data_IF_704437052295
#
_entry.id   IF_704437052295
#
_cell.length_a   1.000
_cell.length_b   1.000
_cell.length_c   1.000
_cell.angle_alpha   90.00
_cell.angle_beta   90.00
_cell.angle_gamma   90.00
#
_symmetry.space_group_name_H-M   'P 1'
#
loop_
_entity.id
_entity.type
_entity.pdbx_description
1 polymer ?
#
# COMPACT_ATOMS: atom_id res chain seq x y z
N UNK A 1 -18.20 -30.78 9.06
CA UNK A 1 -19.48 -31.00 9.28
C UNK A 1 -19.65 -30.09 10.41
N UNK A 2 -18.73 -30.02 11.73
CA UNK A 2 -19.12 -28.87 12.67
C UNK A 2 -19.13 -27.61 12.19
N UNK A 3 -18.62 -26.97 11.39
CA UNK A 3 -19.19 -25.56 10.92
C UNK A 3 -20.96 -25.30 10.12
N UNK A 4 -21.32 -26.68 9.74
CA UNK A 4 -22.41 -26.81 9.08
C UNK A 4 -23.26 -27.14 10.23
N UNK A 5 -23.13 -28.31 11.42
CA UNK A 5 -23.92 -28.09 12.56
C UNK A 5 -23.98 -26.62 13.21
N UNK A 6 -23.09 -25.94 13.60
CA UNK A 6 -23.26 -24.55 14.20
C UNK A 6 -24.01 -23.38 13.58
N UNK A 7 -24.27 -23.87 12.29
CA UNK A 7 -25.01 -22.75 11.38
C UNK A 7 -26.52 -22.84 11.69
N UNK A 8 -26.56 -24.34 11.78
CA UNK A 8 -27.99 -24.50 12.02
C UNK A 8 -28.94 -24.64 12.96
N UNK A 9 -27.65 -24.93 14.19
CA UNK A 9 -28.33 -24.58 15.59
C UNK A 9 -29.00 -23.13 16.00
N UNK A 10 -28.07 -22.11 14.99
CA UNK A 10 -27.93 -20.67 15.55
C UNK A 10 -29.29 -20.46 14.87
N UNK A 11 -29.47 -20.60 13.83
CA UNK A 11 -30.71 -20.33 12.88
C UNK A 11 -32.14 -21.08 12.93
N UNK A 12 -32.06 -21.90 13.60
CA UNK A 12 -33.25 -22.78 13.92
C UNK A 12 -33.28 -23.34 15.64
N UNK A 13 -32.57 -22.74 16.30
CA UNK A 13 -32.46 -23.42 17.77
C UNK A 13 -32.63 -24.78 18.15
N UNK A 14 -32.08 -25.63 16.96
CA UNK A 14 -32.33 -26.99 16.87
C UNK A 14 -30.92 -27.38 17.11
N UNK A 15 -30.74 -28.44 18.05
CA UNK A 15 -29.31 -28.94 19.17
C UNK A 15 -29.42 -30.65 17.76
N UNK A 16 -28.54 -30.67 16.50
CA UNK A 16 -28.46 -31.61 16.03
C UNK A 16 -27.51 -32.45 16.29
N UNK A 17 -26.87 -32.47 17.40
CA UNK A 17 -25.95 -33.46 18.29
C UNK A 17 -26.91 -34.42 18.70
N UNK A 18 -28.04 -33.91 19.36
CA UNK A 18 -29.19 -34.76 20.50
C UNK A 18 -30.33 -35.08 19.57
N UNK A 19 -30.23 -35.29 18.12
CA UNK A 19 -31.29 -36.02 17.33
C UNK A 19 -30.94 -37.32 17.28
N UNK A 20 -31.75 -37.66 18.17
CA UNK A 20 -31.59 -39.10 17.97
C UNK A 20 -32.63 -39.73 16.91
N UNK A 21 -32.35 -40.50 15.75
CA UNK A 21 -33.01 -40.86 14.60
C UNK A 21 -34.18 -41.67 14.99
N UNK A 22 -35.54 -41.31 14.96
CA UNK A 22 -36.58 -42.12 14.98
C UNK A 22 -36.22 -43.31 14.25
N UNK A 23 -35.78 -44.50 14.63
CA UNK A 23 -35.77 -45.74 13.63
C UNK A 23 -37.61 -45.93 13.34
N UNK A 24 -38.30 -45.40 14.13
CA UNK A 24 -39.42 -46.46 14.01
C UNK A 24 -40.09 -45.73 12.91
N UNK A 25 -40.20 -44.20 12.92
CA UNK A 25 -40.99 -43.55 12.37
C UNK A 25 -40.23 -43.52 10.44
N UNK A 26 -39.19 -43.96 10.41
CA UNK A 26 -38.23 -43.93 9.40
C UNK A 26 -38.52 -45.42 8.98
N UNK A 27 -38.56 -46.56 9.63
CA UNK A 27 -39.44 -48.04 9.15
C UNK A 27 -41.05 -47.83 8.18
N UNK A 28 -41.70 -47.14 9.42
CA UNK A 28 -42.88 -46.79 8.54
C UNK A 28 -43.32 -46.16 7.83
N UNK A 29 -42.27 -44.81 7.43
CA UNK A 29 -42.04 -44.13 6.48
C UNK A 29 -41.69 -44.52 4.85
N UNK A 30 -40.53 -45.82 5.50
CA UNK A 30 -40.15 -46.83 4.11
C UNK A 30 -41.19 -47.55 3.57
N UNK A 31 -41.71 -48.64 4.67
CA UNK A 31 -42.64 -49.24 4.20
C UNK A 31 -43.84 -48.64 3.35
N UNK A 32 -44.33 -47.51 3.83
CA UNK A 32 -45.33 -46.48 3.01
C UNK A 32 -44.60 -46.54 1.41
N UNK A 33 -43.56 -46.37 1.56
CA UNK A 33 -43.73 -46.19 0.19
C UNK A 33 -42.84 -47.02 -1.08
N UNK A 34 -42.21 -48.25 0.07
CA UNK A 34 -42.50 -49.09 -1.22
C UNK A 34 -43.64 -50.00 -1.29
N UNK A 35 -44.75 -49.79 -0.32
CA UNK A 35 -46.08 -50.42 -0.56
C UNK A 35 -47.00 -49.74 -1.63
N UNK A 36 -45.96 -48.13 -1.78
CA UNK A 36 -46.69 -47.15 -2.92
C UNK A 36 -45.86 -47.97 -4.59
N UNK A 37 -44.69 -47.94 -4.13
CA UNK A 37 -43.77 -48.37 -5.56
C UNK A 37 -44.13 -49.47 -6.05
N UNK A 38 -45.04 -50.91 -4.83
CA UNK A 38 -45.15 -51.94 -5.33
C UNK A 38 -46.89 -51.56 -6.27
N UNK A 39 -47.42 -50.38 -6.26
CA UNK A 39 -48.97 -50.17 -6.49
C UNK A 39 -48.28 -49.66 -7.84
N UNK A 40 -47.27 -48.89 -8.51
CA UNK A 40 -47.05 -48.46 -9.19
C UNK A 40 -46.36 -48.89 -10.80
N UNK A 41 -45.82 -50.11 -10.37
CA UNK A 41 -44.65 -51.24 -11.06
C UNK A 41 -45.80 -52.44 -11.81
N UNK A 42 -47.04 -52.72 -11.05
CA UNK A 42 -48.08 -53.69 -11.73
C UNK A 42 -49.03 -53.60 -12.47
N UNK A 43 -48.55 -53.43 -13.57
CA UNK A 43 -49.18 -53.91 -14.92
C UNK A 43 -50.74 -54.71 -14.97
N UNK A 44 -51.77 -54.14 -14.78
CA UNK A 44 -53.30 -54.81 -14.87
C UNK A 44 -53.45 -56.24 -15.49
N UNK A 45 -54.05 -57.06 -13.97
CA UNK A 45 -54.80 -57.65 -14.88
C UNK A 45 -56.45 -57.73 -14.30
N UNK A 46 -57.16 -57.60 -15.44
CA UNK A 46 -59.25 -57.81 -15.45
C UNK A 46 -59.14 -58.66 -13.90
N UNK A 47 -60.45 -57.89 -13.79
CA UNK A 47 -60.92 -59.00 -12.24
C UNK A 47 -61.01 -60.40 -12.26
N UNK A 48 -60.89 -61.11 -11.63
CA UNK A 48 -61.44 -61.99 -10.75
C UNK A 48 -61.90 -61.70 -9.15
N UNK A 49 -63.22 -61.68 -9.20
CA UNK A 49 -63.46 -61.28 -7.48
C UNK A 49 -63.28 -60.00 -7.02
N UNK A 50 -64.42 -59.62 -7.20
CA UNK A 50 -64.97 -58.56 -5.95
C UNK A 50 -64.93 -59.28 -4.08
N UNK A 51 -63.34 -59.23 -4.11
CA UNK A 51 -63.69 -58.78 -2.61
C UNK A 51 -64.22 -57.56 -2.15
N UNK A 52 -65.30 -57.58 -1.86
CA UNK A 52 -66.34 -56.71 -1.43
C UNK A 52 -65.33 -56.11 0.19
N UNK A 53 -64.13 -55.45 0.18
CA UNK A 53 -63.65 -55.33 1.58
C UNK A 53 -64.85 -54.57 2.44
N UNK A 54 -65.25 -55.30 3.41
CA UNK A 54 -66.43 -55.24 4.22
C UNK A 54 -66.28 -53.74 4.24
N UNK A 55 -67.95 -53.52 4.03
CA UNK A 55 -67.98 -52.06 4.25
C UNK A 55 -67.63 -51.48 6.00
N UNK A 56 -67.17 -52.20 7.00
CA UNK A 56 -66.74 -51.95 8.29
C UNK A 56 -65.07 -51.57 7.60
N UNK A 57 -64.38 -51.91 6.88
CA UNK A 57 -62.91 -52.11 6.84
C UNK A 57 -62.73 -50.88 6.28
N UNK A 58 -63.60 -50.71 5.14
CA UNK A 58 -63.56 -49.32 4.37
C UNK A 58 -63.43 -48.05 5.17
N UNK A 59 -64.75 -48.01 5.78
CA UNK A 59 -64.72 -46.72 7.02
C UNK A 59 -64.04 -46.60 7.98
N UNK A 60 -63.42 -47.80 8.45
CA UNK A 60 -62.03 -48.21 9.25
C UNK A 60 -61.05 -47.15 8.91
N UNK A 61 -60.78 -47.42 7.20
CA UNK A 61 -59.69 -46.83 6.82
C UNK A 61 -60.00 -45.45 6.35
N UNK A 62 -61.08 -44.92 5.93
CA UNK A 62 -61.47 -43.94 5.79
C UNK A 62 -61.49 -43.11 7.18
N UNK A 63 -61.78 -43.39 8.18
CA UNK A 63 -61.62 -43.19 9.74
C UNK A 63 -59.91 -42.15 9.93
N UNK A 64 -59.14 -43.31 9.44
CA UNK A 64 -57.62 -43.57 10.10
C UNK A 64 -56.81 -42.45 8.70
N UNK A 65 -57.37 -41.91 8.14
CA UNK A 65 -57.00 -41.35 6.70
C UNK A 65 -57.48 -39.66 7.14
N UNK A 66 -58.29 -39.98 7.50
CA UNK A 66 -59.28 -38.14 7.91
C UNK A 66 -58.51 -37.98 9.34
N UNK A 67 -58.43 -38.99 9.96
CA UNK A 67 -57.68 -38.44 11.28
C UNK A 67 -55.51 -38.05 10.78
N UNK A 68 -55.51 -38.60 9.85
CA UNK A 68 -54.12 -38.44 9.33
C UNK A 68 -54.12 -36.78 8.65
N UNK A 69 -55.21 -36.82 7.87
CA UNK A 69 -55.51 -35.58 7.34
C UNK A 69 -55.40 -34.05 8.44
N UNK A 70 -56.27 -34.51 9.28
CA UNK A 70 -56.66 -33.21 10.63
C UNK A 70 -55.08 -33.11 11.17
N UNK A 71 -54.40 -34.43 11.58
CA UNK A 71 -53.01 -33.96 11.96
C UNK A 71 -51.82 -33.36 11.44
N UNK A 72 -51.95 -33.22 10.12
CA UNK A 72 -51.61 -32.34 9.23
C UNK A 72 -51.38 -30.75 9.22
N UNK A 73 -52.23 -30.56 10.24
CA UNK A 73 -52.88 -29.15 10.53
C UNK A 73 -53.11 -28.49 8.72
N UNK A 74 -53.62 -26.82 9.55
CA UNK A 74 -53.84 -26.02 8.66
C UNK A 74 -52.75 -26.03 7.26
N UNK A 75 -52.83 -26.56 5.78
CA UNK A 75 -52.15 -25.99 4.92
C UNK A 75 -51.67 -24.65 4.31
N UNK A 76 -50.24 -24.32 4.84
CA UNK A 76 -50.10 -23.08 4.27
C UNK A 76 -49.67 -22.80 2.72
N UNK A 77 -50.86 -22.50 2.24
CA UNK A 77 -51.24 -22.55 0.61
C UNK A 77 -50.10 -21.10 -0.36
N UNK A 78 -49.78 -20.53 0.82
CA UNK A 78 -49.12 -19.46 -0.01
C UNK A 78 -47.56 -19.93 0.51
N UNK A 79 -46.92 -20.92 0.73
CA UNK A 79 -45.93 -21.53 1.19
C UNK A 79 -44.67 -21.40 -0.11
N UNK A 80 -45.77 -21.82 -1.51
CA UNK A 80 -44.55 -21.87 -2.50
C UNK A 80 -44.69 -20.89 -3.07
N UNK A 81 -45.60 -19.40 -3.20
CA UNK A 81 -44.79 -18.07 -3.13
C UNK A 81 -44.09 -17.62 -2.56
N UNK A 82 -44.10 -17.63 -1.17
CA UNK A 82 -43.18 -17.70 -0.27
C UNK A 82 -41.65 -18.16 -0.51
N UNK A 83 -41.69 -19.53 -1.29
CA UNK A 83 -40.30 -20.12 -1.37
C UNK A 83 -39.74 -19.81 -2.37
N UNK A 84 -40.63 -19.59 -3.49
CA UNK A 84 -40.18 -18.67 -4.65
C UNK A 84 -39.80 -17.33 -4.42
N UNK A 85 -40.04 -16.28 -3.62
CA UNK A 85 -39.69 -15.49 -3.13
C UNK A 85 -38.40 -15.44 -2.68
N UNK A 86 -38.21 -16.33 -1.33
CA UNK A 86 -37.17 -16.54 -0.36
C UNK A 86 -35.98 -17.25 -1.50
N UNK A 87 -36.05 -17.84 -2.40
CA UNK A 87 -35.18 -18.39 -2.97
C UNK A 87 -34.24 -17.11 -4.50
N UNK A 88 -35.22 -16.69 -4.97
CA UNK A 88 -34.65 -15.29 -5.59
C UNK A 88 -33.90 -14.43 -4.59
N UNK A 89 -34.10 -13.91 -3.64
CA UNK A 89 -33.67 -13.28 -2.83
C UNK A 89 -32.20 -14.23 -2.47
N UNK A 90 -32.42 -15.41 -1.79
CA UNK A 90 -30.95 -16.17 -1.36
C UNK A 90 -30.19 -15.90 -2.89
N UNK A 91 -30.90 -16.37 -3.85
CA UNK A 91 -29.99 -16.08 -5.61
C UNK A 91 -29.20 -14.82 -5.61
N UNK A 92 -29.87 -13.75 -5.54
CA UNK A 92 -29.48 -12.59 -5.24
C UNK A 92 -27.91 -12.27 -4.60
N UNK A 93 -28.63 -12.85 -2.92
CA UNK A 93 -27.37 -12.70 -2.24
C UNK A 93 -26.37 -13.10 -2.59
N UNK A 94 -26.44 -14.88 -3.05
CA UNK A 94 -25.42 -15.22 -2.69
C UNK A 94 -24.45 -14.84 -4.16
N UNK A 95 -25.13 -14.39 -5.07
CA UNK A 95 -24.07 -13.91 -6.19
C UNK A 95 -23.57 -12.39 -5.97
N UNK A 96 -24.22 -11.58 -4.56
CA UNK A 96 -23.47 -10.39 -4.59
C UNK A 96 -22.23 -10.72 -3.40
N UNK A 97 -22.29 -12.08 -2.85
CA UNK A 97 -21.55 -12.40 -1.65
C UNK A 97 -20.55 -13.00 -2.28
N UNK A 98 -20.41 -13.53 -3.88
CA UNK A 98 -19.52 -14.48 -4.30
C UNK A 98 -18.71 -13.75 -5.12
N UNK A 99 -19.63 -11.88 -5.52
CA UNK A 99 -18.86 -11.23 -6.25
C UNK A 99 -17.80 -9.86 -5.29
N UNK A 100 -18.39 -10.00 -3.73
CA UNK A 100 -17.78 -9.23 -3.07
C UNK A 100 -16.34 -10.26 -2.23
N UNK A 101 -16.86 -11.70 -2.28
CA UNK A 101 -15.67 -12.23 -2.78
C UNK A 101 -14.49 -12.64 -3.09
N UNK A 102 -15.15 -12.88 -4.70
CA UNK A 102 -13.92 -12.02 -5.11
C UNK A 102 -13.32 -10.70 -5.69
N UNK A 103 -14.06 -10.32 -5.52
CA UNK A 103 -12.94 -8.39 -4.93
C UNK A 103 -12.09 -8.44 -4.46
N UNK A 104 -12.68 -8.63 -2.94
CA UNK A 104 -11.94 -9.09 -1.97
C UNK A 104 -10.35 -9.65 -1.81
N UNK A 105 -10.35 -11.03 -2.93
CA UNK A 105 -9.38 -11.58 -3.33
C UNK A 105 -8.28 -10.94 -4.56
N UNK A 106 -9.03 -10.34 -5.49
CA UNK A 106 -8.31 -9.76 -6.76
C UNK A 106 -7.36 -8.23 -5.77
N UNK A 107 -8.36 -7.86 -5.01
CA UNK A 107 -7.68 -6.55 -4.08
C UNK A 107 -6.38 -7.40 -3.66
N UNK A 108 -6.31 -8.54 -2.45
CA UNK A 108 -5.12 -9.27 -1.98
C UNK A 108 -4.51 -9.09 -2.85
N UNK A 109 -4.52 -10.16 -3.77
CA UNK A 109 -3.67 -10.34 -5.23
C UNK A 109 -2.70 -8.88 -6.02
N UNK A 110 -3.47 -8.22 -6.01
CA UNK A 110 -3.09 -6.29 -6.11
C UNK A 110 -2.52 -5.94 -5.46
N UNK A 111 -2.39 -6.09 -4.07
CA UNK A 111 -1.54 -5.74 -2.98
C UNK A 111 -0.50 -6.16 -2.41
N UNK A 112 -0.46 -7.81 -3.01
CA UNK A 112 0.40 -8.57 -2.91
C UNK A 112 1.61 -8.21 -4.03
N UNK A 113 1.43 -8.30 -5.46
CA UNK A 113 2.23 -7.70 -6.26
C UNK A 113 2.81 -6.44 -6.32
N UNK A 114 2.31 -5.06 -5.54
CA UNK A 114 2.42 -3.87 -4.93
C UNK A 114 4.07 -4.21 -4.13
N UNK A 115 3.36 -4.65 -2.83
CA UNK A 115 4.39 -5.14 -2.07
C UNK A 115 5.54 -5.56 -2.63
N UNK A 116 5.65 -7.12 -4.11
CA UNK A 116 6.62 -7.56 -4.11
C UNK A 116 7.48 -6.28 -4.92
N UNK A 117 6.94 -5.43 -5.71
CA UNK A 117 7.03 -4.60 -6.56
C UNK A 117 8.30 -3.43 -6.09
N UNK A 118 7.06 -3.02 -4.64
CA UNK A 118 7.64 -1.87 -4.15
C UNK A 118 9.42 -2.40 -2.88
N UNK A 119 9.39 -3.62 -2.55
CA UNK A 119 9.95 -4.44 -2.07
C UNK A 119 11.26 -4.49 -3.24
N UNK A 120 11.09 -4.89 -4.50
CA UNK A 120 12.19 -4.42 -5.27
C UNK A 120 12.62 -2.90 -5.79
N UNK A 121 12.00 -2.71 -6.03
CA UNK A 121 12.45 -0.84 -6.12
C UNK A 121 13.43 -0.75 -4.53
N UNK A 122 12.71 -0.81 -3.64
CA UNK A 122 13.28 -0.14 -2.39
C UNK A 122 14.80 -0.57 -2.37
N UNK A 123 14.80 -2.09 -2.45
CA UNK A 123 16.28 -3.14 -2.99
C UNK A 123 17.29 -1.92 -3.60
N UNK A 124 16.66 -2.05 -4.66
CA UNK A 124 17.43 -1.71 -5.55
C UNK A 124 18.34 0.06 -5.30
N UNK A 125 17.36 0.86 -5.32
CA UNK A 125 16.93 2.49 -4.94
C UNK A 125 18.42 2.18 -3.27
N UNK A 126 17.85 1.25 -2.48
CA UNK A 126 18.88 1.19 -1.26
C UNK A 126 20.40 1.13 -1.59
N UNK A 127 20.43 0.12 -2.19
CA UNK A 127 22.04 -0.47 -2.50
C UNK A 127 22.48 0.53 -3.95
N UNK A 128 21.77 1.50 -4.41
CA UNK A 128 22.47 2.47 -5.04
C UNK A 128 22.44 3.73 -3.91
N UNK A 129 21.64 3.83 -3.16
CA UNK A 129 22.38 5.09 -2.05
C UNK A 129 23.32 4.78 -1.20
N UNK A 130 22.93 3.18 -0.65
CA UNK A 130 24.79 3.08 0.28
C UNK A 130 25.82 3.34 -0.57
N UNK A 131 25.79 2.65 -2.16
CA UNK A 131 27.37 3.01 -2.84
C UNK A 131 27.65 4.78 -3.02
N UNK A 132 26.52 5.43 -3.33
CA UNK A 132 26.43 6.76 -3.33
C UNK A 132 26.87 7.59 -2.07
N UNK A 133 26.53 6.97 -1.01
CA UNK A 133 26.75 7.56 0.15
C UNK A 133 28.55 7.41 0.83
N UNK A 134 28.71 6.01 0.61
CA UNK A 134 30.14 5.90 0.79
C UNK A 134 31.13 6.72 0.42
N UNK A 135 30.65 6.62 -1.69
CA UNK A 135 31.55 7.94 -2.28
C UNK A 135 31.70 9.14 -1.60
N UNK A 136 30.21 10.06 -1.25
CA UNK A 136 30.11 11.26 -1.19
C UNK A 136 30.36 11.74 0.17
N UNK A 137 30.62 10.10 1.40
CA UNK A 137 31.35 10.33 2.32
C UNK A 137 32.67 10.90 2.63
N UNK A 138 33.26 9.77 1.84
CA UNK A 138 34.79 10.01 1.33
C UNK A 138 34.96 11.01 1.01
N UNK A 139 34.26 11.33 -0.27
CA UNK A 139 34.61 13.60 -0.78
C UNK A 139 34.52 14.00 0.05
N UNK A 140 33.23 14.05 1.01
CA UNK A 140 32.93 15.18 1.88
C UNK A 140 34.16 15.40 3.66
N UNK A 141 34.85 14.36 3.73
CA UNK A 141 35.71 13.82 4.94
C UNK A 141 37.04 13.90 4.36
N UNK A 142 37.25 13.96 3.04
CA UNK A 142 38.88 13.60 2.80
C UNK A 142 39.40 12.43 2.96
N UNK A 143 38.68 11.36 3.24
CA UNK A 143 38.82 9.99 4.22
C UNK A 143 37.96 9.91 4.86
N UNK A 144 38.25 8.48 5.75
CA UNK A 144 36.99 7.83 6.60
C UNK A 144 36.27 6.38 5.61
N UNK A 145 35.11 6.26 5.95
CA UNK A 145 35.09 4.91 5.34
C UNK A 145 32.81 5.22 6.27
N UNK A 146 31.94 5.00 5.49
CA UNK A 146 30.78 4.87 6.67
C UNK A 146 29.62 4.17 5.57
N UNK A 147 28.51 3.61 6.62
CA UNK A 147 27.92 2.30 5.62
C UNK A 147 26.72 2.48 5.85
N UNK A 148 25.38 1.82 5.10
CA UNK A 148 24.20 1.97 5.57
C UNK A 148 24.18 0.04 6.04
N UNK A 149 22.95 0.04 6.55
CA UNK A 149 22.62 -1.05 7.25
C UNK A 149 21.11 -1.16 7.57
N UNK A 150 20.44 -2.32 7.18
CA UNK A 150 19.37 -2.62 7.52
C UNK A 150 18.91 -3.45 8.87
N UNK A 151 18.82 -2.90 9.71
CA UNK A 151 17.86 -3.41 11.25
C UNK A 151 17.60 -5.21 10.91
N UNK A 152 16.58 -5.45 9.76
CA UNK A 152 15.98 -6.88 9.40
C UNK A 152 16.04 -6.96 7.46
N UNK A 153 16.50 -7.56 7.55
CA UNK A 153 16.57 -7.98 5.80
C UNK A 153 15.27 -8.95 5.33
N UNK A 154 14.80 -9.60 6.47
CA UNK A 154 13.40 -9.95 6.24
C UNK A 154 12.24 -9.29 5.67
N UNK A 155 12.18 -7.72 6.47
CA UNK A 155 11.35 -6.79 6.51
C UNK A 155 11.46 -5.28 6.04
N UNK A 156 12.39 -4.64 4.65
CA UNK A 156 12.95 -3.82 4.46
C UNK A 156 11.90 -2.71 4.51
N UNK A 157 10.70 -2.80 4.52
CA UNK A 157 9.74 -1.96 4.22
C UNK A 157 9.69 -1.41 5.84
N UNK A 158 9.30 -1.94 6.70
CA UNK A 158 9.03 -1.84 8.19
C UNK A 158 10.08 -1.81 9.23
N UNK A 159 11.14 -2.21 8.28
CA UNK A 159 12.83 -2.36 9.64
C UNK A 159 13.46 -0.77 9.32
N UNK A 160 13.78 -0.46 10.51
CA UNK A 160 14.77 1.32 10.45
C UNK A 160 16.18 0.80 9.32
N UNK A 161 16.77 1.99 9.51
CA UNK A 161 18.20 2.21 8.56
C UNK A 161 18.92 2.51 9.82
N UNK A 162 20.39 1.40 10.22
CA UNK A 162 21.46 2.15 10.68
C UNK A 162 22.23 2.91 10.16
N UNK A 163 23.31 4.34 10.59
CA UNK A 163 24.30 4.42 9.77
C UNK A 163 25.02 4.43 10.66
N UNK A 164 26.23 4.17 9.91
CA UNK A 164 27.59 3.82 10.65
C UNK A 164 28.20 4.18 9.65
N UNK A 165 29.56 5.22 10.81
CA UNK A 165 30.70 6.53 10.05
C UNK A 165 31.88 6.16 10.56
N UNK A 166 32.66 6.14 10.27
CA UNK A 166 34.07 6.31 10.77
C UNK A 166 34.80 7.58 9.99
N UNK A 167 35.16 8.75 10.55
CA UNK A 167 35.69 9.95 10.26
C UNK A 167 37.00 9.20 10.53
N UNK A 168 38.18 10.24 9.72
CA UNK A 168 39.67 10.10 9.75
C UNK A 168 39.62 10.44 11.12
N UNK A 169 40.65 9.43 11.10
CA UNK A 169 41.66 9.11 13.13
C UNK A 169 40.60 8.49 13.72
N UNK A 170 39.30 8.13 13.95
CA UNK A 170 38.44 7.91 14.28
C UNK A 170 37.82 6.40 14.04
N UNK A 171 37.33 5.50 15.25
CA UNK A 171 36.87 4.08 14.92
C UNK A 171 35.35 4.42 14.53
N UNK A 172 34.62 3.00 14.25
CA UNK A 172 33.40 2.76 13.52
C UNK A 172 32.46 3.10 14.59
N UNK A 173 31.37 4.62 14.21
CA UNK A 173 30.71 4.81 15.75
C UNK A 173 29.13 5.00 15.12
N UNK A 174 28.04 4.77 15.58
CA UNK A 174 27.11 5.23 15.65
C UNK A 174 26.78 6.71 15.64
N UNK A 175 26.45 7.01 14.70
CA UNK A 175 26.06 8.70 14.72
C UNK A 175 25.47 9.70 15.54
N UNK A 176 25.13 8.75 16.98
CA UNK A 176 24.49 9.53 17.78
C UNK A 176 25.98 9.91 18.90
N UNK A 177 26.95 9.22 18.97
CA UNK A 177 28.40 9.46 19.44
C UNK A 177 29.24 10.64 18.60
N UNK A 178 28.57 10.72 17.65
CA UNK A 178 29.49 12.11 16.66
C UNK A 178 29.86 13.51 17.25
N UNK A 179 30.31 14.10 16.72
CA UNK A 179 30.50 15.48 17.14
C UNK A 179 29.16 16.38 16.07
N UNK A 180 28.71 17.55 16.91
CA UNK A 180 27.69 18.22 16.29
C UNK A 180 27.71 18.44 14.35
N UNK A 181 29.44 19.53 14.44
CA UNK A 181 29.20 19.33 13.31
C UNK A 181 29.72 18.19 12.37
N UNK A 182 30.33 16.52 13.05
CA UNK A 182 30.15 15.89 12.35
C UNK A 182 29.08 14.79 11.71
N UNK A 183 28.08 14.86 12.88
CA UNK A 183 27.08 14.68 12.59
C UNK A 183 26.00 15.32 11.20
N UNK A 184 25.78 16.69 11.37
CA UNK A 184 25.67 17.09 10.10
C UNK A 184 26.40 17.08 9.20
N UNK A 185 27.89 16.91 8.66
CA UNK A 185 28.66 16.57 7.55
C UNK A 185 28.29 15.15 7.54
N UNK A 186 27.99 13.82 8.12
CA UNK A 186 27.50 12.46 7.75
C UNK A 186 25.74 12.72 7.14
N UNK A 187 25.01 13.74 7.58
CA UNK A 187 23.44 13.97 7.43
C UNK A 187 23.34 14.75 5.96
N UNK A 188 24.58 15.42 5.32
CA UNK A 188 24.82 15.98 4.09
C UNK A 188 25.24 15.29 3.22
N UNK A 189 26.06 14.38 3.85
CA UNK A 189 26.77 13.02 2.65
C UNK A 189 25.61 12.25 2.34
N UNK A 190 24.56 11.87 3.25
CA UNK A 190 23.18 10.92 3.17
C UNK A 190 22.44 12.24 2.36
N UNK A 191 21.95 13.27 2.37
CA UNK A 191 20.93 13.83 1.60
C UNK A 191 21.52 13.95 0.26
N UNK A 192 23.02 14.47 -0.23
CA UNK A 192 23.28 13.88 -1.35
C UNK A 192 23.71 12.58 -2.28
N UNK A 193 23.61 11.76 -1.25
CA UNK A 193 23.74 10.48 -1.98
C UNK A 193 22.67 9.57 -2.45
N UNK A 194 21.36 10.32 -1.61
CA UNK A 194 19.69 9.81 -1.77
C UNK A 194 19.43 11.24 -3.12
N UNK A 195 19.79 12.43 -3.27
CA UNK A 195 19.71 13.57 -4.13
C UNK A 195 20.66 12.12 -5.73
N UNK A 196 21.70 11.91 -5.45
CA UNK A 196 22.38 11.05 -6.96
C UNK A 196 20.94 10.23 -7.43
N UNK A 197 20.79 9.17 -6.41
CA UNK A 197 20.47 8.71 -7.12
C UNK A 197 18.46 8.89 -7.60
N UNK A 198 17.92 9.71 -7.27
CA UNK A 198 17.10 10.96 -8.00
C UNK A 198 16.87 12.56 -7.72
N UNK A 199 17.73 12.91 -9.50
CA UNK A 199 18.03 14.33 -8.98
C UNK A 199 16.91 15.16 -8.84
N UNK A 200 16.14 16.22 -8.02
CA UNK A 200 15.35 17.35 -8.11
C UNK A 200 15.90 18.19 -8.58
N UNK A 201 14.90 19.02 -9.96
CA UNK A 201 15.05 20.65 -10.37
C UNK A 201 15.62 21.62 -9.50
N UNK A 202 14.93 21.51 -8.63
CA UNK A 202 15.78 22.73 -7.41
C UNK A 202 15.61 22.10 -6.12
N UNK A 203 16.76 22.56 -5.23
CA UNK A 203 17.14 21.93 -4.19
C UNK A 203 16.80 23.31 -3.05
N UNK A 204 16.26 23.33 -1.92
CA UNK A 204 16.39 24.47 -1.24
C UNK A 204 17.26 24.11 0.20
N UNK A 205 18.66 24.29 0.97
CA UNK A 205 18.88 24.23 1.88
C UNK A 205 19.09 25.43 3.00
N UNK A 206 18.28 25.36 3.86
CA UNK A 206 18.29 26.31 5.24
C UNK A 206 19.53 26.18 6.11
N UNK A 207 20.36 27.19 6.59
CA UNK A 207 21.57 27.63 7.23
C UNK A 207 22.00 25.77 7.42
N UNK A 208 21.95 24.87 6.94
CA UNK A 208 22.93 23.66 6.45
C UNK A 208 24.27 23.77 6.99
N UNK A 209 25.19 25.05 6.80
CA UNK A 209 26.31 25.09 7.24
C UNK A 209 26.77 25.95 8.55
N UNK A 210 25.46 25.74 9.23
CA UNK A 210 25.57 26.64 10.67
C UNK A 210 26.40 26.05 11.74
N UNK A 211 26.55 24.71 12.20
CA UNK A 211 27.07 23.47 12.68
C UNK A 211 28.30 22.99 12.20
N UNK A 212 29.24 23.63 10.82
CA UNK A 212 30.56 23.27 10.18
C UNK A 212 31.40 24.31 10.31
N UNK A 213 33.02 23.90 10.24
CA UNK A 213 33.87 24.73 10.79
C UNK A 213 34.33 24.98 9.53
N UNK A 214 35.22 26.24 8.84
CA UNK A 214 35.60 26.30 7.62
C UNK A 214 35.86 25.66 7.23
N UNK A 215 36.74 24.50 7.45
CA UNK A 215 37.41 23.81 6.41
C UNK A 215 36.10 22.72 6.08
N UNK A 216 34.92 22.44 6.70
CA UNK A 216 33.83 21.41 6.23
C UNK A 216 33.61 22.23 5.58
N UNK A 217 33.18 23.38 5.17
CA UNK A 217 31.98 24.53 4.63
C UNK A 217 32.84 24.56 2.76
N UNK A 218 34.35 24.55 2.94
CA UNK A 218 34.92 24.76 2.07
C UNK A 218 35.00 23.22 1.34
N UNK A 219 34.53 22.14 1.83
CA UNK A 219 34.48 20.75 1.57
C UNK A 219 32.82 20.55 0.53
N UNK A 220 31.80 20.53 1.82
CA UNK A 220 30.42 20.93 1.23
C UNK A 220 30.18 21.99 0.01
N UNK A 221 31.11 23.05 -0.18
CA UNK A 221 31.00 23.93 -1.50
C UNK A 221 31.72 23.36 -2.49
N UNK A 222 32.14 22.49 -2.46
CA UNK A 222 32.90 21.79 -3.71
C UNK A 222 32.45 20.89 -4.12
N UNK A 223 31.29 20.31 -3.07
CA UNK A 223 30.33 19.05 -3.59
C UNK A 223 29.07 19.93 -4.08
N UNK A 224 28.91 20.76 -3.62
CA UNK A 224 27.83 21.69 -4.20
C UNK A 224 27.88 22.38 -6.14
N UNK A 225 29.08 22.75 -5.88
CA UNK A 225 30.07 23.04 -7.44
C UNK A 225 29.61 22.13 -8.30
N UNK A 226 29.65 20.51 -7.98
CA UNK A 226 29.66 19.48 -8.91
C UNK A 226 27.83 19.27 -9.53
N UNK A 227 26.93 19.53 -8.60
CA UNK A 227 26.00 19.70 -8.93
C UNK A 227 24.92 20.57 -9.32
N UNK A 228 25.70 21.83 -9.56
CA UNK A 228 25.21 23.04 -10.06
C UNK A 228 24.76 23.09 -11.43
N UNK A 229 25.22 22.21 -12.42
CA UNK A 229 25.10 22.00 -13.85
C UNK A 229 24.09 20.91 -13.82
N UNK A 230 23.53 20.71 -12.98
CA UNK A 230 22.19 19.19 -13.10
C UNK A 230 21.17 19.91 -12.54
N UNK A 231 21.46 20.74 -11.63
CA UNK A 231 19.78 21.39 -10.67
C UNK A 231 20.32 23.05 -9.73
N UNK A 232 19.05 23.40 -9.98
CA UNK A 232 19.27 24.66 -9.01
C UNK A 232 19.11 24.57 -7.70
N UNK A 233 20.29 25.41 -6.58
CA UNK A 233 20.22 25.34 -5.84
C UNK A 233 20.04 26.80 -4.92
N UNK A 234 19.20 26.46 -3.96
CA UNK A 234 17.96 28.12 -2.97
C UNK A 234 19.42 27.58 -2.04
N UNK A 235 20.17 28.31 -1.34
CA UNK A 235 20.91 28.22 0.10
C UNK A 235 20.38 29.60 0.43
N UNK A 236 20.17 28.87 1.93
CA UNK A 236 19.81 30.27 3.09
C UNK A 236 20.97 29.84 3.98
N UNK A 237 21.74 30.83 4.23
CA UNK A 237 22.91 31.22 4.88
C UNK A 237 23.34 32.36 4.97
N UNK A 238 24.22 32.55 6.59
CA UNK A 238 24.75 33.55 6.73
C UNK A 238 26.34 33.67 6.31
N UNK A 239 27.15 32.28 6.09
CA UNK A 239 28.52 32.08 6.00
C UNK A 239 29.10 32.90 4.58
N UNK A 240 29.62 33.46 5.07
CA UNK A 240 30.99 34.25 4.04
C UNK A 240 31.11 33.28 2.79
N UNK A 241 31.68 32.19 3.03
CA UNK A 241 32.05 31.55 2.29
C UNK A 241 31.78 30.92 1.58
N UNK A 242 30.15 30.38 1.90
CA UNK A 242 29.01 30.20 0.98
C UNK A 242 28.16 31.14 -0.21
N UNK A 243 28.17 32.24 0.48
CA UNK A 243 28.05 33.50 -0.32
C UNK A 243 28.90 33.75 -1.26
N UNK A 244 29.94 33.75 -1.05
CA UNK A 244 31.19 33.85 -2.24
C UNK A 244 30.95 33.45 -3.59
N UNK A 245 30.22 32.27 -3.49
CA UNK A 245 30.30 31.46 -4.27
C UNK A 245 28.98 30.92 -5.03
N UNK A 246 28.14 32.18 -5.10
CA UNK A 246 27.11 32.02 -5.48
C UNK A 246 27.10 33.18 -6.55
N UNK A 247 25.94 32.50 -7.14
CA UNK A 247 25.47 33.29 -8.66
C UNK A 247 24.81 34.90 -8.39
N UNK A 248 23.84 34.81 -7.80
CA UNK A 248 22.63 35.63 -7.25
C UNK A 248 23.20 35.52 -5.88
N UNK A 249 22.51 36.87 -5.27
CA UNK A 249 22.12 37.00 -4.32
C UNK A 249 21.25 37.66 -3.67
N UNK A 250 20.21 36.91 -3.12
CA UNK A 250 19.03 37.44 -2.78
C UNK A 250 19.14 38.04 -1.37
N UNK A 251 19.20 39.49 -0.70
CA UNK A 251 19.17 40.13 0.37
C UNK A 251 17.99 40.66 0.88
N UNK A 252 17.74 39.63 1.69
CA UNK A 252 16.31 40.40 2.70
C UNK A 252 16.56 41.28 3.51
N UNK A 253 15.93 42.44 3.69
CA UNK A 253 16.07 44.04 4.42
C UNK A 253 14.97 43.90 5.09
N UNK A 254 14.83 44.59 6.32
CA UNK A 254 13.67 45.18 7.10
C UNK A 254 13.96 46.49 7.36
N UNK A 255 13.57 47.28 6.42
CA UNK A 255 13.95 49.01 6.76
C UNK A 255 12.47 49.28 7.67
N UNK A 256 11.25 48.68 7.72
CA UNK A 256 10.14 49.12 8.54
C UNK A 256 9.52 47.25 9.62
N UNK A 257 9.50 47.83 10.70
CA UNK A 257 9.27 47.07 11.71
C UNK A 257 8.14 45.95 11.08
N UNK A 258 8.59 44.40 10.82
CA UNK A 258 7.77 43.88 10.00
C UNK A 258 7.49 44.04 8.78
N UNK A 259 8.30 44.48 8.00
CA UNK A 259 7.84 44.48 6.44
C UNK A 259 9.42 44.33 6.08
N UNK A 260 9.32 42.87 5.45
CA UNK A 260 10.60 41.90 4.46
C UNK A 260 10.40 43.13 3.06
N UNK A 261 11.97 43.40 2.91
CA UNK A 261 12.34 43.85 1.18
C UNK A 261 13.26 43.11 0.59
N UNK A 262 13.01 42.66 -0.60
CA UNK A 262 14.24 41.67 -1.16
C UNK A 262 14.89 42.39 -2.01
N UNK A 263 16.27 42.18 -2.29
CA UNK A 263 17.20 43.21 -3.06
C UNK A 263 17.96 42.23 -3.60
N UNK A 264 18.14 41.67 -4.66
CA UNK A 264 18.82 41.07 -5.62
C UNK A 264 20.06 41.31 -6.14
N UNK A 265 21.12 41.21 -6.18
CA UNK A 265 22.68 41.47 -6.66
C UNK A 265 22.88 39.92 -7.62
N UNK A 266 23.39 40.39 -8.41
CA UNK A 266 24.08 39.02 -9.29
C UNK A 266 26.10 39.23 -9.26
N UNK A 267 26.28 38.39 -8.67
CA UNK A 267 27.75 38.17 -7.81
C UNK A 267 29.06 38.02 -9.61
N UNK A 268 28.45 37.30 -10.55
CA UNK A 268 28.98 37.02 -11.38
C UNK A 268 28.92 37.81 -12.81
N UNK A 269 30.18 38.46 -12.79
CA UNK A 269 29.97 39.39 -14.08
C UNK A 269 29.46 38.61 -15.40
N UNK A 270 28.72 39.84 -16.24
CA UNK A 270 28.41 39.41 -17.57
C UNK A 270 29.24 38.38 -18.22
N UNK A 271 29.30 37.46 -18.93
CA UNK A 271 30.37 37.39 -19.58
C UNK A 271 31.13 37.98 -20.70
N UNK A 272 32.30 38.39 -20.58
CA UNK A 272 32.97 39.80 -21.28
C UNK A 272 32.35 39.36 -23.04
N UNK A 273 31.48 39.97 -23.58
CA UNK A 273 31.20 39.73 -24.89
C UNK A 273 32.99 40.21 -25.34
N UNK A 274 33.30 39.11 -25.75
CA UNK A 274 34.70 39.63 -26.66
C UNK A 274 34.19 39.72 -28.22
N UNK A 275 34.57 41.27 -28.07
CA UNK A 275 34.17 42.09 -28.75
C UNK A 275 35.08 41.84 -30.43
N UNK A 276 34.41 40.78 -30.68
CA UNK A 276 34.56 39.97 -32.35
C UNK A 276 34.02 41.38 -33.51
N UNK A 277 34.76 41.90 -33.80
CA UNK A 277 34.42 42.74 -34.80
C UNK A 277 33.98 41.29 -35.97
N UNK A 278 32.39 41.01 -36.33
CA UNK A 278 32.46 40.38 -37.51
C UNK A 278 30.81 40.85 -37.94
N UNK A 279 30.75 41.62 -38.65
CA UNK A 279 29.69 42.17 -39.81
C UNK A 279 29.23 40.84 -40.53
N UNK A 280 27.81 40.63 -40.14
CA UNK A 280 27.00 40.17 -41.21
C UNK A 280 26.57 38.71 -40.44
N UNK A 281 25.05 39.20 -40.54
CA UNK A 281 24.26 38.25 -40.57
C UNK A 281 23.40 37.08 -40.04
N UNK A 282 21.87 37.13 -39.44
CA UNK A 282 20.78 36.78 -39.44
C UNK A 282 20.80 35.63 -38.59
N UNK A 283 19.40 35.05 -38.10
CA UNK A 283 18.80 34.29 -37.50
C UNK A 283 18.69 33.33 -35.98
N UNK A 284 18.16 33.15 -35.03
CA UNK A 284 17.11 32.86 -34.67
C UNK A 284 17.86 31.40 -33.73
N UNK A 285 17.95 31.99 -32.11
CA UNK A 285 17.55 31.14 -30.77
C UNK A 285 17.86 31.54 -29.81
N UNK A 286 16.62 32.48 -29.61
CA UNK A 286 17.30 32.83 -27.88
C UNK A 286 16.63 31.60 -27.07
N UNK A 287 17.72 30.64 -26.68
CA UNK A 287 17.53 29.50 -25.27
C UNK A 287 17.93 30.32 -24.18
N UNK A 288 16.73 30.57 -23.56
CA UNK A 288 17.36 31.33 -22.15
C UNK A 288 18.41 30.33 -21.17
N UNK A 289 19.10 30.97 -21.28
CA UNK A 289 20.16 30.52 -19.67
C UNK A 289 19.67 30.58 -18.51
N UNK A 290 19.09 29.82 -17.67
CA UNK A 290 18.34 30.40 -16.36
C UNK A 290 19.62 30.00 -15.45
N UNK A 291 19.54 30.71 -14.28
CA UNK A 291 20.14 31.28 -13.46
C UNK A 291 20.25 30.12 -12.25
N UNK A 292 21.68 28.87 -12.58
CA UNK A 292 21.97 28.18 -11.33
C UNK A 292 21.82 27.71 -9.96
N UNK A 293 22.00 29.03 -9.00
CA UNK A 293 22.01 29.27 -7.69
C UNK A 293 21.50 30.82 -7.62
N UNK A 294 20.42 30.29 -6.53
CA UNK A 294 19.56 31.71 -5.75
C UNK A 294 19.74 31.89 -4.73
N UNK A 295 20.49 32.50 -3.79
CA UNK A 295 20.63 32.81 -2.43
C UNK A 295 20.14 33.87 -2.08
N UNK A 296 19.51 33.44 -0.70
CA UNK A 296 18.34 34.50 0.27
C UNK A 296 19.14 34.58 1.46
N UNK A 297 19.60 35.48 1.88
CA UNK A 297 20.25 36.11 2.90
C UNK A 297 19.43 36.34 3.85
N UNK A 298 18.83 35.94 4.95
CA UNK A 298 18.11 37.26 6.24
C UNK A 298 19.68 38.43 7.11
#
# INVERSE_FOLDING_TARGET
IDNLTERVSRRYQINLREFAPDHYAFEKTLRAQLKRNEKMEGGAPAPPGSQEVAAPDIEQLIAELRMQLDNMGPVNLDAVQEYDELEERYKFLETQNNDLTNSRRELLDVIAQINSTTRKLFSETFAQVRINFREMFEELFGGGRADLSLLDENDPLNCGIEISAKPPGKQLQTVSLLSGGERSMVAVALLFAIYMVRPSPFCILDEVDAAMDEGNINRFVRVLDRFIGQSQFIIITHNKRTIAKADVLYGVTMEERGVSKLVGMKLTAPPETAVHQSVGNKRNSEAAVQPHLALATR
#
